data_IF_316329782125
#
_entry.id   IF_316329782125
#
_cell.length_a   1.000
_cell.length_b   1.000
_cell.length_c   1.000
_cell.angle_alpha   90.00
_cell.angle_beta   90.00
_cell.angle_gamma   90.00
#
_symmetry.space_group_name_H-M   'P 1'
#
loop_
_entity.id
_entity.type
_entity.pdbx_description
1 polymer ?
#
# COMPACT_ATOMS: atom_id res chain seq x y z
N UNK A 1 -27.50 -10.14 -19.55
CA UNK A 1 -27.24 -10.37 -18.09
C UNK A 1 -26.86 -9.01 -17.14
N UNK A 2 -27.32 -8.73 -16.29
CA UNK A 2 -26.45 -7.65 -15.51
C UNK A 2 -25.03 -7.84 -15.24
N UNK A 3 -24.15 -7.49 -15.81
CA UNK A 3 -22.52 -7.60 -14.97
C UNK A 3 -22.30 -6.67 -14.17
N UNK A 4 -22.36 -7.61 -13.02
CA UNK A 4 -21.67 -6.90 -11.81
C UNK A 4 -20.50 -6.72 -12.21
N UNK A 5 -20.51 -5.58 -12.33
CA UNK A 5 -18.49 -5.23 -12.33
C UNK A 5 -18.52 -4.65 -10.51
N UNK A 6 -17.57 -5.65 -10.27
CA UNK A 6 -17.47 -4.93 -8.89
C UNK A 6 -15.46 -4.20 -9.43
N UNK A 7 -16.34 -2.78 -8.75
CA UNK A 7 -15.36 -1.87 -9.10
C UNK A 7 -14.09 -2.10 -8.52
N UNK A 8 -12.38 -2.07 -8.93
CA UNK A 8 -11.62 -2.24 -8.74
C UNK A 8 -11.05 -3.93 -8.72
N UNK A 9 -11.60 -4.69 -9.34
CA UNK A 9 -10.78 -5.88 -9.49
C UNK A 9 -11.33 -6.20 -11.03
N UNK A 10 -9.69 -6.53 -11.54
CA UNK A 10 -9.65 -6.47 -13.03
C UNK A 10 -8.92 -7.80 -12.85
N UNK A 11 -9.21 -8.91 -13.63
CA UNK A 11 -8.44 -10.05 -13.71
C UNK A 11 -7.27 -9.55 -14.70
N UNK A 12 -6.00 -10.00 -14.67
CA UNK A 12 -4.65 -9.67 -15.07
C UNK A 12 -3.64 -11.50 -15.35
N UNK A 13 -3.25 -11.53 -16.44
CA UNK A 13 -2.74 -12.98 -16.54
C UNK A 13 -0.94 -12.35 -16.85
N UNK A 14 -0.04 -13.32 -15.84
CA UNK A 14 1.32 -12.88 -15.93
C UNK A 14 1.59 -14.11 -15.44
N UNK A 15 2.87 -14.14 -15.72
CA UNK A 15 4.00 -15.47 -15.63
C UNK A 15 3.91 -15.55 -13.80
N UNK A 16 4.11 -14.43 -13.45
CA UNK A 16 4.28 -14.63 -11.66
C UNK A 16 3.02 -13.83 -11.06
N UNK A 17 2.74 -14.19 -9.66
CA UNK A 17 1.91 -13.25 -8.70
C UNK A 17 1.75 -11.24 -8.83
N UNK A 18 3.22 -11.12 -8.64
CA UNK A 18 3.60 -9.68 -8.17
C UNK A 18 3.30 -9.36 -9.33
N UNK A 19 3.97 -9.39 -10.82
CA UNK A 19 3.36 -9.54 -12.07
C UNK A 19 1.97 -8.93 -12.66
N UNK A 20 1.62 -9.96 -12.12
CA UNK A 20 -0.37 -10.03 -11.97
C UNK A 20 -1.05 -9.02 -11.59
N UNK A 21 -0.65 -9.22 -10.11
CA UNK A 21 -0.78 -7.83 -9.35
C UNK A 21 -0.84 -6.23 -9.71
N UNK A 22 0.33 -6.16 -10.16
CA UNK A 22 0.77 -4.72 -11.17
C UNK A 22 -0.04 -4.28 -12.07
N UNK A 23 -0.24 -5.54 -12.67
CA UNK A 23 -1.01 -5.63 -14.18
C UNK A 23 -2.30 -4.79 -13.61
N UNK A 24 -2.91 -5.84 -12.72
CA UNK A 24 -4.38 -6.11 -12.20
C UNK A 24 -4.73 -4.16 -11.71
N UNK A 25 -3.53 -3.66 -10.84
CA UNK A 25 -4.08 -2.94 -10.47
C UNK A 25 -3.15 -1.39 -11.33
N UNK A 26 -2.97 -1.50 -12.22
CA UNK A 26 -2.70 -0.63 -13.72
C UNK A 26 -4.00 -0.69 -14.55
N UNK A 27 -5.06 -1.82 -14.37
CA UNK A 27 -5.39 -1.64 -15.30
C UNK A 27 -6.91 -1.10 -14.55
N UNK A 28 -6.69 -1.36 -13.21
CA UNK A 28 -8.22 -0.86 -12.17
C UNK A 28 -7.39 0.23 -11.93
N UNK A 29 -7.02 1.63 -12.99
CA UNK A 29 -5.96 3.05 -13.03
C UNK A 29 -6.08 3.55 -11.60
N UNK A 30 -5.13 2.64 -10.72
CA UNK A 30 -4.05 2.49 -10.08
C UNK A 30 -3.04 1.96 -9.93
N UNK A 31 -2.04 2.84 -9.33
CA UNK A 31 -0.63 2.73 -9.82
C UNK A 31 -0.07 2.55 -8.84
N UNK A 32 1.14 1.35 -8.22
CA UNK A 32 1.47 1.30 -7.18
C UNK A 32 2.84 2.09 -6.85
N UNK A 33 2.74 2.90 -5.71
CA UNK A 33 3.89 3.98 -5.73
C UNK A 33 4.93 3.23 -5.71
N UNK A 34 6.39 4.01 -5.93
CA UNK A 34 7.59 3.52 -6.42
C UNK A 34 8.39 3.82 -4.88
N UNK A 35 7.94 4.68 -4.24
CA UNK A 35 8.40 5.12 -2.79
C UNK A 35 6.75 6.13 -1.92
N UNK A 36 7.24 6.50 -0.71
CA UNK A 36 6.42 7.72 -0.21
C UNK A 36 5.65 7.15 0.60
N UNK A 37 4.92 7.43 1.20
CA UNK A 37 4.02 7.27 2.63
C UNK A 37 3.23 5.72 2.61
N UNK A 38 3.49 4.62 2.85
CA UNK A 38 1.95 3.90 3.74
C UNK A 38 1.83 3.81 5.13
N UNK A 39 0.46 4.08 5.12
CA UNK A 39 -0.12 3.90 5.83
C UNK A 39 -0.80 2.12 6.33
N UNK A 40 -0.55 1.46 7.73
CA UNK A 40 -1.09 0.48 8.09
C UNK A 40 -1.65 -0.13 9.04
N UNK A 41 -2.92 -0.75 9.12
CA UNK A 41 -3.88 -0.14 10.05
C UNK A 41 -4.64 -1.89 10.25
N UNK A 42 -4.21 -2.63 10.60
CA UNK A 42 -4.76 -4.05 10.60
C UNK A 42 -5.30 -4.34 11.86
N UNK A 43 -6.88 -5.46 11.89
CA UNK A 43 -7.09 -6.02 13.20
C UNK A 43 -6.17 -6.64 13.87
N UNK A 44 -6.80 -7.47 14.81
CA UNK A 44 -5.65 -8.13 15.64
C UNK A 44 -5.15 -9.37 14.82
N UNK A 45 -6.12 -10.30 14.56
CA UNK A 45 -5.36 -11.03 13.83
C UNK A 45 -4.40 -11.13 12.87
N UNK A 46 -4.07 -9.99 12.48
CA UNK A 46 -3.25 -9.57 11.34
C UNK A 46 -1.69 -9.14 11.72
N UNK A 47 -2.17 -8.24 12.84
CA UNK A 47 -0.51 -7.77 13.61
C UNK A 47 0.82 -8.55 13.80
N UNK A 48 0.88 -9.78 13.41
CA UNK A 48 1.69 -10.81 13.49
C UNK A 48 2.43 -10.62 11.94
N UNK A 49 1.15 -11.32 11.21
CA UNK A 49 1.68 -11.12 10.00
C UNK A 49 1.87 -9.87 8.98
N UNK A 50 1.39 -8.38 9.59
CA UNK A 50 2.02 -7.13 8.62
C UNK A 50 3.28 -7.04 8.85
N UNK A 51 4.27 -7.65 9.86
CA UNK A 51 5.05 -6.99 10.41
C UNK A 51 6.54 -7.59 9.39
N UNK A 52 6.24 -8.55 8.59
CA UNK A 52 7.49 -8.83 7.00
C UNK A 52 6.85 -7.72 6.09
N UNK A 53 5.88 -7.71 5.95
CA UNK A 53 5.47 -6.58 5.11
C UNK A 53 5.52 -5.38 5.17
N UNK A 54 5.55 -4.41 6.54
CA UNK A 54 5.92 -3.56 6.99
C UNK A 54 7.60 -3.62 6.89
N UNK A 55 8.42 -4.43 7.59
CA UNK A 55 9.69 -4.21 7.28
C UNK A 55 10.01 -4.01 6.06
N UNK A 56 9.68 -4.90 4.55
CA UNK A 56 9.91 -4.76 3.25
C UNK A 56 9.48 -3.44 2.70
N UNK A 57 8.26 -2.80 3.28
CA UNK A 57 8.11 -1.50 3.01
C UNK A 57 9.14 -0.34 3.73
N UNK A 58 9.84 -0.47 4.69
CA UNK A 58 10.85 0.63 5.17
C UNK A 58 12.19 0.31 5.06
N UNK A 59 12.34 -1.03 4.37
CA UNK A 59 13.73 -1.42 3.50
C UNK A 59 13.36 -1.01 2.10
N UNK A 60 12.67 -0.45 1.53
CA UNK A 60 12.34 0.09 0.17
C UNK A 60 12.42 1.29 0.46
N UNK A 61 12.38 2.47 1.60
CA UNK A 61 12.36 3.43 1.72
C UNK A 61 10.95 4.23 2.14
N UNK A 62 9.84 3.11 2.32
CA UNK A 62 8.73 3.89 2.87
C UNK A 62 8.49 4.49 4.04
N UNK A 63 7.95 5.65 4.50
CA UNK A 63 7.85 6.31 5.40
C UNK A 63 6.26 5.51 6.22
N UNK A 64 6.70 5.11 7.44
CA UNK A 64 5.09 4.03 7.48
C UNK A 64 4.27 5.12 8.47
N UNK A 65 3.03 4.75 8.12
CA UNK A 65 2.60 5.49 9.59
C UNK A 65 1.34 4.15 9.50
N UNK A 66 0.91 4.07 11.24
CA UNK A 66 -0.33 3.48 11.59
C UNK A 66 -1.25 4.07 13.03
N UNK A 67 -2.13 3.30 12.91
CA UNK A 67 -3.46 3.20 14.46
C UNK A 67 -2.27 2.84 15.34
N UNK A 68 -2.50 3.27 16.43
CA UNK A 68 -2.10 2.92 17.74
C UNK A 68 -1.87 1.16 17.86
N UNK A 69 -2.67 0.47 18.12
CA UNK A 69 -1.85 -0.97 17.83
C UNK A 69 -1.46 -1.80 16.81
N UNK A 70 -1.37 -1.47 15.36
CA UNK A 70 -0.94 -1.55 14.32
C UNK A 70 0.55 -1.02 14.93
N UNK A 71 0.48 0.59 15.30
CA UNK A 71 1.95 0.84 15.41
C UNK A 71 2.80 0.44 16.63
N UNK A 72 2.32 0.10 17.65
CA UNK A 72 2.78 -0.80 18.64
C UNK A 72 3.35 -2.21 18.45
N UNK A 73 2.91 -3.17 17.50
CA UNK A 73 3.15 -3.87 16.88
C UNK A 73 4.31 -3.52 16.23
N UNK A 74 4.73 -2.76 15.27
CA UNK A 74 5.95 -2.33 14.32
C UNK A 74 7.01 -1.86 15.08
N UNK A 75 6.52 -1.28 16.53
CA UNK A 75 7.65 -0.64 16.78
C UNK A 75 8.33 -1.64 18.22
N UNK A 76 7.34 -2.61 18.11
CA UNK A 76 8.05 -3.79 19.28
C UNK A 76 8.93 -4.80 18.01
N UNK A 77 8.60 -4.66 16.88
CA UNK A 77 9.60 -5.02 15.66
C UNK A 77 11.05 -4.32 15.66
N UNK A 78 11.21 -3.57 15.74
CA UNK A 78 12.20 -2.87 15.70
C UNK A 78 12.17 -0.88 14.61
N UNK A 79 11.05 -1.51 13.93
CA UNK A 79 10.40 -0.03 12.62
C UNK A 79 9.83 1.02 13.51
N UNK A 80 10.70 1.96 12.85
CA UNK A 80 10.02 3.13 12.55
C UNK A 80 9.27 3.49 12.06
N UNK A 81 8.00 3.66 12.66
CA UNK A 81 6.56 4.36 12.41
C UNK A 81 6.06 5.09 12.99
N UNK A 82 5.80 6.44 12.49
CA UNK A 82 4.23 6.90 12.93
C UNK A 82 3.47 6.95 13.88
N UNK A 83 2.42 7.50 14.66
CA UNK A 83 1.35 6.85 14.80
C UNK A 83 0.51 8.12 14.32
N UNK A 84 -0.59 7.35 13.61
CA UNK A 84 -1.65 8.28 13.20
C UNK A 84 -2.77 7.78 14.18
N UNK A 85 -3.90 9.06 14.18
CA UNK A 85 -5.19 8.57 15.10
C UNK A 85 -6.06 8.08 14.52
N UNK A 86 -7.61 6.63 14.67
CA UNK A 86 -8.73 6.36 13.67
C UNK A 86 -9.72 7.38 13.19
N UNK A 87 -10.27 7.47 12.48
CA UNK A 87 -10.78 8.62 12.15
C UNK A 87 -11.98 8.67 12.94
N UNK A 88 -12.26 7.88 13.91
CA UNK A 88 -13.24 8.24 14.98
C UNK A 88 -13.12 8.32 16.41
N UNK A 89 -11.64 8.79 16.25
CA UNK A 89 -11.29 8.82 17.64
C UNK A 89 -10.87 10.60 17.69
N UNK A 90 -11.68 11.25 18.61
CA UNK A 90 -11.16 13.04 18.97
C UNK A 90 -10.03 12.68 19.33
N UNK A 91 -9.22 14.36 19.25
CA UNK A 91 -8.30 14.76 19.46
C UNK A 91 -7.45 15.22 18.19
N UNK A 92 -6.70 16.20 18.54
CA UNK A 92 -5.33 17.04 17.80
C UNK A 92 -5.08 16.16 16.97
N UNK A 93 -4.59 16.77 15.55
CA UNK A 93 -3.88 16.48 14.32
C UNK A 93 -4.37 15.47 13.29
N UNK A 94 -4.02 15.03 12.21
CA UNK A 94 -4.61 14.85 10.96
C UNK A 94 -4.94 13.50 10.89
N UNK A 95 -6.27 12.59 10.65
CA UNK A 95 -6.46 11.69 10.44
C UNK A 95 -6.09 10.88 9.34
N UNK A 96 -5.53 9.83 8.40
CA UNK A 96 -5.06 8.82 7.49
C UNK A 96 -6.27 9.42 6.39
N UNK A 97 -7.79 9.83 6.67
CA UNK A 97 -8.60 10.56 5.47
C UNK A 97 -8.26 11.69 5.20
N UNK A 98 -7.85 12.41 6.45
CA UNK A 98 -6.90 13.96 6.01
C UNK A 98 -5.56 13.78 4.81
N UNK A 99 -4.76 13.04 5.51
CA UNK A 99 -3.43 12.44 5.05
C UNK A 99 -3.50 12.32 3.92
N UNK A 100 -4.76 11.27 2.82
CA UNK A 100 -4.39 11.07 1.79
C UNK A 100 -4.97 11.84 1.12
N UNK A 101 -6.69 12.61 1.14
CA UNK A 101 -6.87 13.64 0.88
C UNK A 101 -5.93 15.00 0.48
N UNK A 102 -5.15 14.99 1.18
CA UNK A 102 -4.06 16.07 1.23
C UNK A 102 -2.60 15.75 0.10
N UNK A 103 -2.85 14.15 -0.47
CA UNK A 103 -1.80 13.69 -1.30
C UNK A 103 -0.53 13.73 -0.40
N UNK A 104 -0.62 13.03 0.99
CA UNK A 104 0.58 12.74 1.86
C UNK A 104 0.45 11.30 2.48
N UNK A 105 -0.06 10.72 1.65
CA UNK A 105 -0.32 9.13 2.01
C UNK A 105 -0.65 7.61 0.13
N UNK A 106 0.67 7.67 0.02
CA UNK A 106 0.79 7.19 -1.10
C UNK A 106 0.19 5.81 -1.46
N UNK A 107 0.13 4.80 -0.34
CA UNK A 107 -0.12 3.98 -0.04
C UNK A 107 -1.11 3.20 1.05
N UNK A 108 -2.44 2.49 1.27
CA UNK A 108 -3.20 2.35 2.44
C UNK A 108 -3.31 0.83 2.24
N UNK A 109 -3.00 -0.09 3.44
CA UNK A 109 -3.09 -1.31 3.96
C UNK A 109 -3.79 -1.12 5.23
N UNK A 110 -5.25 -1.37 5.02
CA UNK A 110 -6.42 -1.76 5.87
C UNK A 110 -7.48 -2.56 5.77
N UNK A 111 -6.90 -3.86 6.98
CA UNK A 111 -7.36 -5.03 7.14
C UNK A 111 -9.09 -4.86 7.70
N UNK A 112 -10.11 -4.81 7.08
CA UNK A 112 -11.46 -4.46 8.16
C UNK A 112 -11.21 -5.38 8.96
N UNK A 113 -12.02 -4.42 10.21
CA UNK A 113 -12.55 -4.76 11.48
C UNK A 113 -13.83 -4.65 11.40
N UNK A 114 -15.26 -5.37 11.31
CA UNK A 114 -16.70 -4.99 11.17
C UNK A 114 -16.86 -4.80 9.96
N UNK A 115 -18.22 -5.22 9.44
CA UNK A 115 -18.83 -4.49 8.73
C UNK A 115 -19.79 -3.36 8.78
N UNK A 116 -19.76 -2.35 7.62
CA UNK A 116 -20.78 -1.58 7.53
C UNK A 116 -20.00 -0.40 7.48
N UNK A 117 -21.30 0.89 6.36
CA UNK A 117 -20.94 2.61 6.15
C UNK A 117 -20.52 3.02 6.77
N UNK A 118 -20.29 2.84 8.16
CA UNK A 118 -19.74 3.92 9.35
C UNK A 118 -18.27 3.22 10.25
N UNK A 119 -17.60 2.26 9.65
CA UNK A 119 -16.46 1.67 10.08
C UNK A 119 -15.91 2.79 9.60
N UNK A 120 -14.18 3.06 10.13
CA UNK A 120 -13.24 3.73 9.48
C UNK A 120 -12.67 2.92 8.67
N UNK A 121 -12.65 1.83 8.06
CA UNK A 121 -12.11 1.61 7.38
C UNK A 121 -12.97 1.43 6.12
N UNK A 122 -14.09 1.95 5.98
CA UNK A 122 -15.08 2.61 4.96
C UNK A 122 -14.47 3.88 4.43
N UNK A 123 -14.58 4.62 5.69
CA UNK A 123 -14.26 5.87 5.49
C UNK A 123 -12.70 6.26 4.82
N UNK A 124 -12.05 4.94 5.21
CA UNK A 124 -10.61 5.29 4.57
C UNK A 124 -10.20 4.76 3.26
N UNK A 125 -11.15 3.63 3.22
CA UNK A 125 -11.40 3.18 1.89
C UNK A 125 -11.66 4.45 0.56
N UNK A 126 -12.90 4.94 0.90
CA UNK A 126 -13.89 5.65 -0.15
C UNK A 126 -12.46 6.83 -0.47
N UNK A 127 -12.44 6.94 1.03
CA UNK A 127 -11.33 8.66 0.38
C UNK A 127 -9.86 8.05 -0.27
N UNK A 128 -9.21 6.55 0.18
CA UNK A 128 -8.51 6.27 -1.25
C UNK A 128 -8.63 5.91 -2.80
N UNK A 129 -10.31 5.89 -2.66
CA UNK A 129 -10.72 5.49 -4.40
C UNK A 129 -10.79 6.85 -4.50
N UNK A 130 -11.12 7.72 -4.27
CA UNK A 130 -11.32 9.30 -4.62
C UNK A 130 -10.39 9.89 -5.03
N UNK A 131 -9.12 9.52 -4.18
CA UNK A 131 -8.13 9.92 -4.25
C UNK A 131 -6.63 9.28 -5.35
N UNK A 132 -7.48 8.11 -5.22
CA UNK A 132 -6.66 7.28 -6.39
C UNK A 132 -5.50 6.79 -5.84
N UNK A 133 -5.70 6.53 -4.64
CA UNK A 133 -4.42 5.91 -3.49
C UNK A 133 -4.66 4.51 -3.67
N UNK A 134 -3.60 3.51 -3.83
CA UNK A 134 -4.31 1.98 -3.30
C UNK A 134 -4.35 1.53 -1.97
N UNK A 135 -5.49 1.27 -2.16
CA UNK A 135 -6.36 1.11 -0.80
C UNK A 135 -5.86 -1.07 -0.69
N UNK A 136 -5.11 -1.48 0.08
CA UNK A 136 -5.62 -3.43 -0.07
C UNK A 136 -5.50 -3.41 1.27
N UNK A 137 -6.58 -4.33 1.13
CA UNK A 137 -7.62 -4.77 1.92
C UNK A 137 -7.25 -6.10 2.67
N UNK A 138 -5.75 -6.76 2.24
CA UNK A 138 -5.28 -7.63 3.11
C UNK A 138 -4.15 -7.65 3.20
N UNK A 139 -3.58 -8.76 3.84
CA UNK A 139 -2.02 -8.89 3.94
C UNK A 139 -1.58 -9.52 2.88
N UNK A 140 -2.12 -10.15 2.90
CA UNK A 140 -1.75 -11.32 1.46
C UNK A 140 -1.32 -10.90 0.26
N UNK A 141 -2.15 -9.68 0.23
CA UNK A 141 -2.46 -8.63 -0.92
C UNK A 141 -1.04 -7.20 -0.67
N UNK A 142 -1.21 -7.28 0.43
CA UNK A 142 0.07 -5.98 0.89
C UNK A 142 1.49 -6.61 0.37
N UNK A 143 1.58 -7.73 0.66
CA UNK A 143 2.88 -8.94 0.84
C UNK A 143 2.74 -8.73 -0.78
N UNK A 144 2.17 -9.35 -1.89
CA UNK A 144 2.27 -9.47 -2.91
C UNK A 144 2.12 -8.00 -3.78
N UNK A 145 1.63 -6.48 -3.31
CA UNK A 145 2.14 -5.24 -3.85
C UNK A 145 3.55 -5.18 -3.29
N UNK A 146 3.91 -5.13 -2.06
CA UNK A 146 5.46 -5.09 -1.54
C UNK A 146 6.35 -6.23 -2.76
N UNK A 147 6.32 -6.89 -2.90
CA UNK A 147 6.73 -7.48 -4.43
C UNK A 147 6.80 -7.04 -5.06
N UNK A 148 5.80 -7.30 -5.37
CA UNK A 148 5.76 -6.12 -7.26
C UNK A 148 6.25 -4.65 -7.32
N UNK A 149 6.42 -4.04 -6.02
CA UNK A 149 7.13 -2.59 -6.30
C UNK A 149 8.25 -2.76 -6.32
N UNK A 150 9.45 -3.74 -5.24
CA UNK A 150 10.30 -3.81 -5.31
C UNK A 150 11.02 -4.26 -6.95
N UNK A 151 10.40 -5.32 -7.59
CA UNK A 151 10.51 -6.21 -9.11
C UNK A 151 10.05 -4.86 -9.53
N UNK A 152 9.41 -3.98 -9.86
CA UNK A 152 9.51 -2.96 -10.78
C UNK A 152 10.86 -2.06 -10.87
N UNK A 153 11.36 -1.79 -9.61
CA UNK A 153 12.43 -0.37 -9.24
C UNK A 153 13.55 -1.52 -9.51
N UNK A 154 13.94 -2.69 -9.45
CA UNK A 154 14.98 -3.52 -9.95
C UNK A 154 15.06 -3.90 -11.62
N UNK A 155 13.63 -4.04 -12.25
CA UNK A 155 13.19 -3.36 -13.63
C UNK A 155 13.93 -2.02 -14.16
N UNK A 156 13.63 -1.18 -13.40
CA UNK A 156 14.06 0.37 -13.61
C UNK A 156 15.53 0.39 -13.59
N UNK A 157 16.19 -0.21 -12.17
CA UNK A 157 17.58 -0.17 -12.22
C UNK A 157 18.46 -1.12 -13.57
N UNK A 158 17.98 -1.90 -13.65
CA UNK A 158 18.48 -2.73 -14.97
C UNK A 158 18.34 -1.83 -15.66
N UNK A 159 17.38 -1.44 -16.70
CA UNK A 159 17.08 -0.80 -17.50
C UNK A 159 18.01 0.71 -17.94
N UNK A 160 18.00 1.44 -16.60
CA UNK A 160 19.11 2.12 -16.30
C UNK A 160 20.65 1.87 -16.77
N UNK A 161 21.30 0.47 -16.10
CA UNK A 161 22.38 0.28 -16.61
C UNK A 161 23.06 -0.07 -18.08
N UNK A 162 21.74 -0.97 -18.53
CA UNK A 162 21.63 -1.00 -19.66
C UNK A 162 22.30 -0.09 -20.99
N UNK A 163 21.26 1.04 -20.54
CA UNK A 163 21.62 2.22 -21.16
C UNK A 163 23.10 3.16 -20.86
N UNK A 164 23.44 2.87 -19.57
CA UNK A 164 24.19 3.77 -19.16
C UNK A 164 25.89 2.86 -20.03
N UNK A 165 25.40 1.55 -20.31
CA UNK A 165 26.96 0.47 -20.78
C UNK A 165 26.55 0.90 -22.22
N UNK A 166 25.42 0.94 -22.70
CA UNK A 166 24.97 1.68 -24.00
C UNK A 166 26.02 2.77 -24.94
N UNK A 167 25.57 3.77 -23.90
CA UNK A 167 26.55 4.79 -24.07
C UNK A 167 27.94 4.89 -23.96
N UNK A 168 28.29 4.08 -22.52
CA UNK A 168 29.85 4.21 -22.54
C UNK A 168 30.34 3.50 -23.74
N UNK A 169 29.92 2.45 -24.52
CA UNK A 169 30.05 1.68 -25.73
C UNK A 169 30.00 2.14 -26.73
N UNK A 170 29.27 3.48 -26.90
CA UNK A 170 29.80 4.69 -28.11
C UNK A 170 30.37 6.06 -28.06
N UNK A 171 30.92 5.86 -26.94
CA UNK A 171 32.07 6.70 -26.39
C UNK A 171 33.85 6.50 -26.62
#
# INVERSE_FOLDING_TARGET
>A
GPEMRSTGEVMASASDLPTAFAKAERAAGRRLPASGTAFLSVRDEDKDVVVPVAQALAGLGFRLLATAGTARTLASAGLAVEYVRKVAQEGDGPTVVDLVRRGRCDLVVNTPQGSGARTDGYRIREAALVARVPCITTVSGAAAAVEAIAHARDEVALSLQERIDAEARTA
#
